data_IF_577067289917
#
_entry.id   IF_577067289917
#
_cell.length_a   1.000
_cell.length_b   1.000
_cell.length_c   1.000
_cell.angle_alpha   90.00
_cell.angle_beta   90.00
_cell.angle_gamma   90.00
#
_symmetry.space_group_name_H-M   'P 1'
#
loop_
_entity.id
_entity.type
_entity.pdbx_description
1 polymer ?
#
# COMPACT_ATOMS: atom_id res chain seq x y z
N UNK A 1 -28.20 -6.61 -23.63
CA UNK A 1 -27.41 -6.53 -22.63
C UNK A 1 -26.30 -7.93 -23.07
N UNK A 2 -26.29 -8.18 -24.29
CA UNK A 2 -24.82 -9.11 -25.11
C UNK A 2 -23.62 -8.48 -24.78
N UNK A 3 -23.50 -7.56 -24.89
CA UNK A 3 -22.06 -6.29 -25.17
C UNK A 3 -21.14 -6.59 -23.68
N UNK A 4 -22.22 -6.78 -22.61
CA UNK A 4 -20.85 -7.42 -21.49
C UNK A 4 -20.58 -8.35 -21.08
N UNK A 5 -21.68 -9.32 -21.71
CA UNK A 5 -21.60 -10.72 -21.36
C UNK A 5 -20.50 -11.45 -22.64
N UNK A 6 -20.92 -11.25 -23.53
CA UNK A 6 -20.15 -11.60 -24.83
C UNK A 6 -18.90 -11.74 -24.55
N UNK A 7 -17.96 -10.15 -24.55
CA UNK A 7 -16.33 -10.07 -24.15
C UNK A 7 -15.77 -10.85 -23.12
N UNK A 8 -16.84 -11.39 -21.81
CA UNK A 8 -15.88 -11.57 -20.81
C UNK A 8 -15.95 -13.14 -20.85
N UNK A 9 -17.25 -13.84 -21.78
CA UNK A 9 -17.08 -14.94 -21.99
C UNK A 9 -15.54 -15.53 -23.09
N UNK A 10 -15.80 -14.64 -24.13
CA UNK A 10 -14.87 -14.50 -24.96
C UNK A 10 -12.88 -14.48 -24.78
N UNK A 11 -12.95 -13.43 -23.34
CA UNK A 11 -11.91 -13.53 -22.75
C UNK A 11 -11.12 -14.79 -21.56
N UNK A 12 -12.40 -15.25 -20.71
CA UNK A 12 -12.58 -16.52 -20.26
C UNK A 12 -11.57 -17.37 -20.99
N UNK A 13 -12.55 -17.65 -22.06
CA UNK A 13 -12.71 -19.19 -23.47
C UNK A 13 -10.83 -18.68 -24.02
N UNK A 14 -10.78 -17.45 -24.33
CA UNK A 14 -9.28 -17.44 -25.24
C UNK A 14 -8.51 -17.39 -24.42
N UNK A 15 -8.59 -17.34 -22.56
CA UNK A 15 -7.46 -17.07 -21.95
C UNK A 15 -7.49 -18.19 -21.45
N UNK A 16 -7.88 -19.34 -20.92
CA UNK A 16 -8.31 -20.39 -20.72
C UNK A 16 -7.27 -21.36 -21.25
N UNK A 17 -6.96 -21.48 -22.53
CA UNK A 17 -6.24 -22.03 -23.56
C UNK A 17 -4.78 -21.59 -23.80
N UNK A 18 -4.61 -19.93 -23.81
CA UNK A 18 -3.40 -19.16 -23.40
C UNK A 18 -2.56 -19.46 -22.57
N UNK A 19 -3.33 -19.90 -21.62
CA UNK A 19 -2.53 -20.00 -20.48
C UNK A 19 -2.01 -21.54 -19.97
N UNK A 20 -2.71 -22.59 -21.06
CA UNK A 20 -2.85 -23.55 -20.55
C UNK A 20 -1.79 -24.37 -21.63
N UNK A 21 -1.75 -23.40 -22.91
CA UNK A 21 -0.58 -23.57 -24.26
C UNK A 21 1.06 -23.31 -23.54
N UNK A 22 0.82 -22.42 -22.85
CA UNK A 22 2.03 -21.98 -22.35
C UNK A 22 2.83 -22.40 -21.11
N UNK A 23 1.97 -23.13 -20.21
CA UNK A 23 2.47 -24.35 -19.27
C UNK A 23 3.46 -24.77 -19.26
N UNK A 24 3.94 -25.41 -20.94
CA UNK A 24 4.90 -26.69 -20.48
C UNK A 24 6.15 -25.57 -20.41
N UNK A 25 6.40 -24.41 -20.29
CA UNK A 25 8.14 -23.93 -20.40
C UNK A 25 7.67 -22.31 -19.25
N UNK A 26 8.09 -22.70 -18.53
CA UNK A 26 8.26 -21.73 -17.15
C UNK A 26 8.30 -20.69 -16.72
N UNK A 27 7.42 -19.71 -17.61
CA UNK A 27 6.94 -18.31 -17.69
C UNK A 27 5.93 -17.76 -17.16
N UNK A 28 5.15 -18.29 -16.46
CA UNK A 28 4.12 -18.13 -15.78
C UNK A 28 4.29 -17.58 -14.54
N UNK A 29 5.38 -18.00 -13.87
CA UNK A 29 6.07 -17.11 -12.41
C UNK A 29 6.37 -15.42 -12.68
N UNK A 30 7.01 -15.54 -13.90
CA UNK A 30 7.90 -14.67 -14.33
C UNK A 30 7.15 -13.25 -14.80
N UNK A 31 5.77 -13.55 -15.24
CA UNK A 31 4.35 -12.10 -15.67
C UNK A 31 4.00 -12.20 -14.45
N UNK A 32 3.60 -12.96 -13.33
CA UNK A 32 3.36 -12.85 -12.60
C UNK A 32 3.83 -12.17 -11.17
N UNK A 33 4.57 -12.36 -11.19
CA UNK A 33 6.30 -11.85 -10.09
C UNK A 33 6.20 -10.25 -10.63
N UNK A 34 6.44 -10.11 -11.99
CA UNK A 34 6.59 -8.36 -12.51
C UNK A 34 5.27 -7.81 -12.12
N UNK A 35 4.31 -8.41 -11.92
CA UNK A 35 2.96 -8.11 -11.82
C UNK A 35 2.73 -7.59 -10.07
N UNK A 36 3.17 -8.59 -9.09
CA UNK A 36 3.57 -8.31 -7.98
C UNK A 36 4.48 -7.23 -7.68
N UNK A 37 5.59 -7.47 -8.17
CA UNK A 37 6.75 -6.40 -7.97
C UNK A 37 6.37 -4.90 -8.45
N UNK A 38 5.52 -4.50 -9.69
CA UNK A 38 5.19 -3.34 -9.99
C UNK A 38 4.21 -2.93 -9.00
N UNK A 39 2.72 -3.51 -8.14
CA UNK A 39 2.29 -3.29 -7.45
C UNK A 39 2.92 -3.10 -6.04
N UNK A 40 3.68 -3.81 -5.41
CA UNK A 40 4.54 -3.25 -4.35
C UNK A 40 5.46 -2.38 -4.64
N UNK A 41 6.66 -2.31 -5.75
CA UNK A 41 6.83 -0.83 -6.33
C UNK A 41 5.45 0.81 -6.24
N UNK A 42 4.92 0.67 -7.07
CA UNK A 42 3.53 1.65 -6.78
C UNK A 42 2.98 1.51 -4.71
N UNK A 43 2.89 0.81 -4.10
CA UNK A 43 2.93 1.28 -2.90
C UNK A 43 3.71 1.61 -2.17
N UNK A 44 5.18 1.44 -2.23
CA UNK A 44 6.23 2.09 -1.54
C UNK A 44 6.29 3.51 -2.09
N UNK A 45 5.94 3.78 -3.36
CA UNK A 45 5.72 4.83 -3.46
C UNK A 45 5.15 5.91 -2.83
N UNK A 46 3.95 5.52 -2.55
CA UNK A 46 2.92 5.74 -2.25
C UNK A 46 2.98 6.46 -0.16
N UNK A 47 3.88 5.04 -0.10
CA UNK A 47 4.00 5.06 1.29
C UNK A 47 5.21 6.02 1.62
N UNK A 48 6.22 6.42 0.98
CA UNK A 48 7.31 7.16 0.95
C UNK A 48 6.58 8.61 0.47
N UNK A 49 5.45 8.80 -0.36
CA UNK A 49 4.94 10.07 -0.91
C UNK A 49 4.45 10.35 0.53
N UNK A 50 3.67 9.75 0.82
CA UNK A 50 3.09 9.91 2.16
C UNK A 50 3.52 10.33 3.51
N UNK A 51 4.77 9.49 3.95
CA UNK A 51 5.76 9.82 4.53
C UNK A 51 5.99 11.16 4.87
N UNK A 52 6.38 11.69 3.73
CA UNK A 52 7.18 13.22 3.01
C UNK A 52 6.12 14.24 3.88
N UNK A 53 4.92 13.69 3.55
CA UNK A 53 3.99 15.07 3.46
C UNK A 53 3.33 14.90 5.11
N UNK A 54 3.69 13.63 5.60
CA UNK A 54 3.37 13.86 7.24
C UNK A 54 4.24 14.16 7.94
N UNK A 55 5.72 14.16 7.53
CA UNK A 55 6.79 14.57 8.08
C UNK A 55 6.76 16.67 7.93
N UNK A 56 5.94 16.67 6.88
CA UNK A 56 6.76 17.75 6.05
C UNK A 56 5.81 18.64 5.61
N UNK A 57 4.77 18.70 6.27
CA UNK A 57 3.24 19.36 6.03
C UNK A 57 3.17 20.78 4.95
N UNK A 58 4.15 21.85 5.46
CA UNK A 58 4.44 23.02 4.73
C UNK A 58 5.40 23.25 4.13
N UNK A 59 6.03 22.36 4.21
CA UNK A 59 7.35 21.86 2.69
C UNK A 59 8.99 22.39 3.65
N UNK A 60 10.21 22.78 3.03
CA UNK A 60 11.18 22.47 3.27
C UNK A 60 11.78 23.54 4.09
N UNK A 61 10.84 24.64 4.21
CA UNK A 61 10.90 26.26 4.83
C UNK A 61 9.78 25.99 6.28
N UNK A 62 8.99 25.40 6.61
CA UNK A 62 8.67 25.29 7.80
C UNK A 62 8.47 24.29 8.75
N UNK A 63 7.95 24.50 10.08
CA UNK A 63 8.36 23.56 11.18
C UNK A 63 8.31 22.61 10.81
N UNK A 64 9.69 21.41 11.46
CA UNK A 64 9.47 19.84 11.53
C UNK A 64 8.44 19.91 12.92
N UNK A 65 7.32 18.77 12.32
CA UNK A 65 6.42 18.61 13.36
C UNK A 65 7.27 17.13 13.79
N UNK A 66 7.70 17.74 15.14
CA UNK A 66 8.68 16.70 15.70
C UNK A 66 7.15 15.50 16.50
N UNK A 67 6.39 15.78 16.70
CA UNK A 67 5.17 14.85 17.04
C UNK A 67 4.54 13.76 16.00
N UNK A 68 4.71 14.28 14.48
CA UNK A 68 4.73 13.48 13.48
C UNK A 68 6.13 12.55 13.82
N UNK A 69 6.86 12.99 13.60
CA UNK A 69 8.25 11.78 13.36
C UNK A 69 7.99 11.02 14.88
N UNK A 70 7.86 11.17 16.12
CA UNK A 70 7.71 10.48 17.19
C UNK A 70 6.51 9.48 17.07
N UNK A 71 5.42 9.93 16.43
CA UNK A 71 4.61 9.06 16.37
C UNK A 71 4.73 7.84 15.08
N UNK A 72 5.34 8.50 14.14
CA UNK A 72 6.09 7.64 13.18
C UNK A 72 6.74 6.19 13.25
N UNK A 73 8.28 6.94 14.26
CA UNK A 73 8.93 6.26 15.06
C UNK A 73 8.23 5.38 16.06
N UNK A 74 7.53 5.69 16.34
CA UNK A 74 6.64 4.53 17.81
C UNK A 74 5.84 3.28 16.93
N UNK A 75 5.10 4.27 15.84
CA UNK A 75 4.47 3.03 15.02
C UNK A 75 5.57 1.90 14.44
N UNK A 76 6.43 2.53 13.76
CA UNK A 76 7.66 1.55 13.20
C UNK A 76 8.05 0.38 14.18
N UNK A 77 8.29 1.21 15.37
CA UNK A 77 9.20 0.15 16.36
C UNK A 77 7.78 -0.80 17.48
N UNK A 78 6.76 -0.57 17.25
CA UNK A 78 5.59 -1.53 17.39
C UNK A 78 4.82 -2.34 16.62
N UNK A 79 5.01 -2.23 14.93
CA UNK A 79 5.07 -3.05 14.23
C UNK A 79 6.33 -3.89 13.98
N UNK A 80 7.47 -3.91 14.06
CA UNK A 80 8.50 -4.18 14.42
C UNK A 80 8.75 -5.64 15.22
N UNK A 81 8.51 -5.02 16.81
CA UNK A 81 9.07 -5.09 17.74
C UNK A 81 7.55 -6.29 18.38
N UNK A 82 6.39 -5.70 18.34
CA UNK A 82 5.55 -6.46 19.51
C UNK A 82 5.01 -7.53 18.30
N UNK A 83 4.70 -7.85 16.99
CA UNK A 83 3.89 -8.66 16.24
C UNK A 83 2.30 -7.93 16.09
N UNK A 84 1.93 -6.81 16.43
CA UNK A 84 0.67 -6.37 17.29
C UNK A 84 0.10 -6.14 15.73
N UNK A 85 -1.24 -6.92 15.93
CA UNK A 85 -1.98 -6.66 14.87
C UNK A 85 -2.10 -5.32 13.97
N UNK A 86 -2.00 -5.19 12.59
CA UNK A 86 -1.90 -3.43 12.04
C UNK A 86 -3.16 -3.18 12.48
N UNK A 87 -4.10 -3.33 12.64
CA UNK A 87 -5.60 -2.76 13.29
C UNK A 87 -5.32 -2.17 14.54
N UNK A 88 -4.61 -2.49 15.80
CA UNK A 88 -4.12 -1.79 16.53
C UNK A 88 -3.39 -0.80 17.04
N UNK A 89 -3.16 -0.94 16.10
CA UNK A 89 -1.18 0.34 15.76
C UNK A 89 -2.19 1.58 15.08
N UNK A 90 -3.16 1.07 13.98
CA UNK A 90 -3.77 2.33 13.23
C UNK A 90 -4.44 2.88 14.20
N UNK A 91 -5.17 2.22 14.92
CA UNK A 91 -6.01 3.04 15.73
C UNK A 91 -5.14 3.68 17.08
N UNK A 92 -4.27 2.73 17.45
CA UNK A 92 -3.29 3.84 18.37
C UNK A 92 -2.82 5.26 17.86
N UNK A 93 -2.62 5.22 16.43
CA UNK A 93 -1.82 6.15 16.18
C UNK A 93 -2.91 7.35 15.29
N UNK A 94 -3.93 6.60 15.49
CA UNK A 94 -5.21 7.89 14.96
C UNK A 94 -5.65 8.57 15.81
N UNK A 95 -5.89 7.68 17.58
CA UNK A 95 -6.14 8.06 18.52
C UNK A 95 -5.22 9.10 19.12
N UNK A 96 -3.75 8.75 19.14
CA UNK A 96 -2.98 9.87 19.62
C UNK A 96 -3.13 10.96 18.77
N UNK A 97 -3.15 10.57 17.42
CA UNK A 97 -2.69 11.71 16.38
C UNK A 97 -4.29 13.09 16.53
N UNK A 98 -5.18 12.00 16.80
CA UNK A 98 -6.00 13.21 16.97
C UNK A 98 -6.30 14.26 18.18
N UNK A 99 -5.53 13.46 19.43
CA UNK A 99 -5.62 14.51 20.63
C UNK A 99 -4.96 15.15 20.59
N UNK A 100 -3.16 15.07 19.82
CA UNK A 100 -2.67 16.08 19.41
C UNK A 100 -3.17 17.28 18.50
N UNK A 101 -3.45 16.80 17.81
CA UNK A 101 -4.79 18.02 16.79
C UNK A 101 -5.59 18.54 17.18
N UNK A 102 -6.03 18.54 18.44
CA UNK A 102 -7.07 18.96 19.57
C UNK A 102 -6.43 19.78 20.38
N UNK A 103 -5.25 19.47 20.66
CA UNK A 103 -4.31 20.09 22.01
C UNK A 103 -4.00 21.34 21.06
N UNK A 104 -3.69 21.59 20.04
CA UNK A 104 -2.78 22.92 19.37
C UNK A 104 -3.81 23.16 18.13
N UNK A 105 -5.25 23.78 19.02
CA UNK A 105 -6.24 24.68 18.85
C UNK A 105 -6.66 25.49 19.73
#
# INVERSE_FOLDING_TARGET
TWFTFLPSFLFILAGGPFVESTRNDLNFTAPLTAITAAVVGVILNLALFFGYHVLWPNGFGASIDWASGLIMLGAVIALFKFKCNVIHVIVACASMGFILKFSVL
#
